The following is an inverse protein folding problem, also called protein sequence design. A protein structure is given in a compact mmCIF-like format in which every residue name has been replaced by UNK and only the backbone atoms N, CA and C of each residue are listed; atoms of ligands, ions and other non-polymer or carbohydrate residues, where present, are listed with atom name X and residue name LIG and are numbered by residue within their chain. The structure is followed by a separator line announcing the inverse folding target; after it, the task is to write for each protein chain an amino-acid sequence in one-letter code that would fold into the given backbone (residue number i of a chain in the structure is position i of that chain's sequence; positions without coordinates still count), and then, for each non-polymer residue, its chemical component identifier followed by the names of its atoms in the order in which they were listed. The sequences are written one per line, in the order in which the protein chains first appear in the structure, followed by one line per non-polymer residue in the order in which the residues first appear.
data_IF_568574676766
#
_entry.id   IF_568574676766
#
_cell.length_a   1.000
_cell.length_b   1.000
_cell.length_c   1.000
_cell.angle_alpha   90.00
_cell.angle_beta   90.00
_cell.angle_gamma   90.00
#
_symmetry.space_group_name_H-M   'P 1'
#
loop_
_entity.id
_entity.type
_entity.pdbx_description
1 polymer ?
#
# COMPACT_ATOMS: atom_id res chain seq x y z
N UNK A 1 26.78 -6.58 4.27
CA UNK A 1 25.58 -5.62 4.91
C UNK A 1 24.72 -5.90 4.42
N UNK A 2 23.72 -6.93 5.12
CA UNK A 2 21.79 -7.29 4.98
C UNK A 2 21.63 -5.94 5.11
N UNK A 3 20.74 -5.81 3.62
CA UNK A 3 20.05 -4.82 3.73
C UNK A 3 18.63 -5.06 4.57
N UNK A 4 18.22 -3.96 5.26
CA UNK A 4 17.09 -3.69 6.00
C UNK A 4 16.00 -4.26 4.97
N UNK A 5 15.26 -5.62 5.45
CA UNK A 5 14.39 -5.45 5.38
C UNK A 5 13.25 -4.95 6.33
N UNK A 6 12.88 -4.35 5.74
CA UNK A 6 11.34 -3.53 6.33
C UNK A 6 10.53 -4.66 6.61
N UNK A 7 10.40 -4.98 7.50
CA UNK A 7 9.86 -6.34 7.97
C UNK A 7 8.22 -6.79 7.65
N UNK A 8 7.89 -8.02 7.36
CA UNK A 8 6.70 -8.24 7.08
C UNK A 8 5.39 -7.82 8.05
N UNK A 9 4.05 -7.28 7.11
CA UNK A 9 3.14 -6.22 7.90
C UNK A 9 2.45 -6.68 8.90
N UNK A 10 1.91 -6.22 10.25
CA UNK A 10 1.54 -6.76 10.83
C UNK A 10 0.18 -6.41 10.50
N UNK A 11 -0.90 -7.11 11.15
CA UNK A 11 -2.53 -6.82 10.76
C UNK A 11 -2.86 -4.78 10.17
N UNK A 12 -3.19 -5.31 9.32
CA UNK A 12 -3.66 -3.33 9.28
C UNK A 12 -4.36 -3.21 9.77
N UNK A 13 -4.62 -2.33 10.95
CA UNK A 13 -4.77 -1.58 12.18
C UNK A 13 -4.70 -0.28 11.71
N UNK A 14 -6.39 0.33 13.07
CA UNK A 14 -5.73 1.98 12.78
C UNK A 14 -4.35 2.05 12.88
N UNK A 15 -3.72 1.25 13.53
CA UNK A 15 -2.45 1.76 14.21
C UNK A 15 -0.81 1.99 13.04
N UNK A 16 -1.89 0.70 12.15
CA UNK A 16 -0.60 0.83 11.25
C UNK A 16 -0.29 2.01 10.06
N UNK A 17 -1.44 2.74 10.04
CA UNK A 17 -1.85 3.92 9.46
C UNK A 17 -0.67 5.08 10.36
N UNK A 18 -0.82 4.97 11.74
CA UNK A 18 -0.37 6.19 12.06
C UNK A 18 1.22 6.04 12.52
N UNK A 19 2.06 6.43 11.74
CA UNK A 19 3.17 6.21 12.03
C UNK A 19 3.41 7.65 13.14
N UNK A 20 3.48 7.53 14.51
CA UNK A 20 3.95 8.89 15.46
C UNK A 20 3.45 9.98 15.20
N UNK A 21 1.82 9.91 15.91
CA UNK A 21 0.88 10.72 16.24
C UNK A 21 0.66 11.62 14.56
N UNK A 22 -0.47 11.22 14.43
CA UNK A 22 -1.66 12.11 13.94
C UNK A 22 -3.00 12.00 14.91
N UNK A 23 -3.24 13.88 15.29
CA UNK A 23 -4.60 13.73 16.18
C UNK A 23 -5.67 13.68 15.22
N UNK A 24 -6.86 13.36 15.92
CA UNK A 24 -8.36 12.94 15.20
C UNK A 24 -8.79 14.34 14.11
N UNK A 25 -8.76 13.78 13.05
CA UNK A 25 -9.53 14.76 12.38
C UNK A 25 -11.00 15.05 13.01
N UNK A 26 -11.10 16.84 13.57
CA UNK A 26 -12.66 16.79 13.77
C UNK A 26 -13.89 17.26 12.50
N UNK A 27 -14.66 16.76 13.02
CA UNK A 27 -16.17 16.47 12.27
C UNK A 27 -15.95 17.00 10.40
N UNK A 28 -16.97 16.47 9.63
CA UNK A 28 -17.92 16.45 9.37
C UNK A 28 -18.96 15.47 8.15
N UNK A 29 -19.59 15.12 7.51
CA UNK A 29 -21.22 14.83 8.06
C UNK A 29 -21.65 13.98 7.59
N UNK A 30 -22.73 13.10 8.13
CA UNK A 30 -23.56 12.43 7.59
C UNK A 30 -23.68 10.88 6.73
N UNK A 31 -23.22 10.15 6.89
CA UNK A 31 -22.96 8.84 5.24
C UNK A 31 -22.88 7.88 6.02
N UNK A 32 -23.04 6.71 5.51
CA UNK A 32 -23.38 5.29 6.46
C UNK A 32 -21.99 4.81 7.42
N UNK A 33 -22.21 3.69 7.90
CA UNK A 33 -21.76 3.25 8.80
C UNK A 33 -20.30 3.38 8.73
N UNK A 34 -19.63 4.59 9.42
CA UNK A 34 -18.43 5.09 9.56
C UNK A 34 -17.36 4.00 8.75
N UNK A 35 -16.54 4.44 7.47
CA UNK A 35 -15.54 3.19 6.71
C UNK A 35 -14.95 2.48 7.75
N UNK A 36 -14.16 3.14 9.04
CA UNK A 36 -13.09 3.01 9.66
C UNK A 36 -13.73 1.32 10.86
N UNK A 37 -15.33 1.89 10.59
CA UNK A 37 -15.79 0.76 11.35
C UNK A 37 -15.69 -0.69 10.14
N UNK A 38 -16.11 -0.23 9.66
CA UNK A 38 -16.52 -1.47 8.59
C UNK A 38 -14.90 -2.37 8.37
N UNK A 39 -14.12 -1.47 8.41
CA UNK A 39 -12.45 -2.05 8.23
C UNK A 39 -12.20 -2.87 9.42
N UNK A 40 -13.01 -2.79 11.08
CA UNK A 40 -12.57 -3.14 11.73
C UNK A 40 -13.08 -4.35 11.56
N UNK A 41 -13.87 -5.21 10.92
CA UNK A 41 -14.11 -6.23 10.56
C UNK A 41 -13.11 -7.41 9.64
N UNK A 42 -11.91 -6.61 9.08
CA UNK A 42 -11.03 -7.03 8.43
C UNK A 42 -9.87 -8.30 9.25
N UNK A 43 -9.90 -7.72 10.47
CA UNK A 43 -8.73 -8.06 11.46
C UNK A 43 -9.63 -9.37 12.02
N UNK A 44 -10.92 -9.35 12.33
CA UNK A 44 -11.59 -10.80 12.60
C UNK A 44 -12.23 -11.90 11.46
N UNK A 45 -12.40 -11.42 10.11
CA UNK A 45 -11.96 -12.24 8.87
C UNK A 45 -10.78 -12.73 8.82
N UNK A 46 -9.31 -12.08 9.04
CA UNK A 46 -8.41 -12.79 8.80
C UNK A 46 -7.97 -14.05 10.11
N UNK A 47 -8.61 -13.41 11.21
CA UNK A 47 -8.47 -14.08 12.70
C UNK A 47 -9.37 -15.33 12.64
N UNK A 48 -10.40 -15.37 11.87
CA UNK A 48 -11.47 -16.35 11.70
C UNK A 48 -11.18 -17.14 10.52
N UNK A 49 -9.87 -17.30 9.68
CA UNK A 49 -9.02 -18.21 8.60
C UNK A 49 -9.82 -17.76 7.34
N UNK A 50 -10.64 -16.70 7.59
CA UNK A 50 -11.18 -15.91 6.32
C UNK A 50 -11.15 -14.98 5.44
N UNK A 51 -9.75 -15.25 4.64
CA UNK A 51 -9.01 -14.31 4.54
C UNK A 51 -9.67 -13.68 2.77
N UNK A 52 -10.59 -14.49 2.55
CA UNK A 52 -11.33 -14.05 0.86
C UNK A 52 -12.35 -13.55 1.46
N UNK A 53 -13.34 -13.53 2.49
CA UNK A 53 -14.08 -13.09 2.69
C UNK A 53 -13.97 -11.21 3.18
N UNK A 54 -12.62 -10.92 3.92
CA UNK A 54 -11.85 -9.98 4.40
C UNK A 54 -11.61 -9.25 2.49
N UNK A 55 -10.98 -9.84 2.10
CA UNK A 55 -10.99 -8.88 0.09
C UNK A 55 -12.15 -9.04 0.03
N UNK A 56 -13.21 -9.60 0.00
CA UNK A 56 -14.54 -9.37 -0.71
C UNK A 56 -14.92 -8.26 -0.11
N UNK A 57 -14.93 -8.19 1.02
CA UNK A 57 -15.29 -7.02 2.04
C UNK A 57 -14.69 -5.44 1.44
N UNK A 58 -12.97 -5.60 1.76
CA UNK A 58 -12.35 -4.71 0.87
C UNK A 58 -12.45 -4.00 -0.17
N UNK A 59 -12.90 -4.80 -1.11
CA UNK A 59 -13.36 -4.79 -2.52
C UNK A 59 -14.61 -3.77 -2.98
N UNK A 60 -15.67 -4.62 -1.89
CA UNK A 60 -17.19 -3.81 -2.16
C UNK A 60 -16.77 -2.30 -1.49
N UNK A 61 -16.00 -2.11 -0.01
CA UNK A 61 -15.88 -0.39 0.18
C UNK A 61 -14.75 0.16 -0.72
N UNK A 62 -14.49 -0.43 -1.52
CA UNK A 62 -12.91 0.21 -2.37
C UNK A 62 -14.18 0.81 -3.51
N UNK A 63 -14.87 -0.04 -3.94
CA UNK A 63 -16.08 0.47 -5.27
C UNK A 63 -16.87 1.31 -4.66
N UNK A 64 -17.18 1.20 -3.39
CA UNK A 64 -18.43 2.43 -2.94
C UNK A 64 -17.78 3.77 -3.05
N UNK A 65 -16.40 3.70 -2.32
CA UNK A 65 -15.69 5.40 -1.91
C UNK A 65 -15.25 5.72 -3.42
N UNK A 66 -14.58 4.69 -4.63
CA UNK A 66 -14.20 5.12 -5.83
C UNK A 66 -15.56 5.92 -6.88
N UNK A 67 -16.86 5.18 -6.49
CA UNK A 67 -18.31 5.76 -7.30
C UNK A 67 -18.51 7.26 -6.05
N UNK A 68 -18.63 7.12 -5.30
CA UNK A 68 -18.75 8.51 -4.68
C UNK A 68 -17.47 9.88 -5.20
N UNK A 69 -16.36 9.50 -6.02
CA UNK A 69 -15.80 10.34 -6.92
C UNK A 69 -14.78 11.03 -5.64
N UNK A 70 -14.64 9.91 -4.86
CA UNK A 70 -13.75 11.05 -3.53
C UNK A 70 -12.46 10.55 -3.63
N UNK A 71 -11.12 11.52 -3.79
CA UNK A 71 -9.77 11.11 -3.09
C UNK A 71 -9.45 11.64 -2.06
N UNK A 72 -10.06 10.90 -1.29
CA UNK A 72 -9.56 10.64 0.26
C UNK A 72 -8.72 9.94 0.72
N UNK A 73 -8.04 10.53 1.88
CA UNK A 73 -7.07 9.19 2.49
C UNK A 73 -8.15 7.72 3.27
N UNK A 74 -9.22 7.77 2.84
CA UNK A 74 -10.13 6.76 3.06
C UNK A 74 -10.15 5.46 1.84
N UNK A 75 -9.88 6.60 0.52
CA UNK A 75 -9.52 5.14 -0.42
C UNK A 75 -7.99 4.70 -0.23
N UNK A 76 -7.01 5.36 0.39
CA UNK A 76 -6.19 4.94 0.39
C UNK A 76 -5.80 4.05 1.26
N UNK A 77 -6.10 4.06 2.51
CA UNK A 77 -6.18 2.96 3.53
C UNK A 77 -7.09 1.65 3.03
N UNK A 78 -7.95 1.74 2.40
CA UNK A 78 -9.17 0.63 1.45
C UNK A 78 -7.92 -0.31 0.76
N UNK A 79 -7.40 0.77 0.28
CA UNK A 79 -6.73 0.03 -1.29
C UNK A 79 -5.22 -0.44 -0.21
N UNK A 80 -4.63 0.05 0.45
CA UNK A 80 -3.71 -0.54 1.26
C UNK A 80 -4.24 -2.22 1.63
N UNK A 81 -5.18 -1.86 2.46
CA UNK A 81 -5.61 -3.35 2.75
C UNK A 81 -6.30 -4.02 1.96
N UNK A 82 -6.55 -3.95 0.82
CA UNK A 82 -6.42 -5.13 -0.84
C UNK A 82 -5.28 -5.69 -0.67
N UNK A 83 -3.90 -4.52 -0.80
CA UNK A 83 -2.53 -4.91 -0.70
C UNK A 83 -2.48 -6.15 0.18
N UNK A 84 -2.11 -5.54 1.58
CA UNK A 84 -2.39 -6.70 2.34
C UNK A 84 -2.84 -7.65 2.44
N UNK A 85 -4.36 -7.67 2.04
CA UNK A 85 -5.29 -9.27 1.56
C UNK A 85 -4.46 -9.99 0.61
N UNK A 86 -4.13 -9.05 -0.37
CA UNK A 86 -3.76 -10.09 -1.42
C UNK A 86 -2.27 -10.54 -1.04
N UNK A 87 -1.56 -9.47 -0.12
CA UNK A 87 -0.45 -10.50 -0.26
C UNK A 87 -0.33 -11.58 1.35
N UNK A 88 -1.28 -11.70 1.79
CA UNK A 88 -1.34 -12.95 2.73
C UNK A 88 -2.32 -14.07 1.87
N UNK A 89 -3.15 -14.07 0.83
CA UNK A 89 -3.52 -14.64 0.10
C UNK A 89 -2.54 -15.50 -1.01
N UNK A 90 -1.25 -14.87 -0.86
CA UNK A 90 -0.17 -15.40 -1.40
C UNK A 90 0.12 -14.49 -3.50
N UNK A 91 -1.12 -13.93 -3.18
CA UNK A 91 -0.83 -12.94 -4.80
C UNK A 91 0.04 -11.56 -4.71
N UNK A 92 1.35 -12.04 -4.34
CA UNK A 92 2.37 -10.84 -4.23
C UNK A 92 1.98 -9.70 -5.24
N UNK A 93 1.92 -10.36 -6.30
CA UNK A 93 1.82 -8.97 -7.93
C UNK A 93 0.75 -8.31 -7.40
N UNK A 94 -0.19 -9.02 -7.29
CA UNK A 94 -1.69 -7.89 -6.93
C UNK A 94 -1.69 -6.75 -5.70
N UNK A 95 -0.49 -8.02 -4.74
CA UNK A 95 -0.21 -6.99 -3.58
C UNK A 95 0.37 -5.73 -3.50
N UNK A 96 1.83 -5.69 -4.64
CA UNK A 96 2.40 -5.01 -4.92
C UNK A 96 1.73 -3.71 -5.56
N UNK A 97 0.66 -4.06 -6.49
CA UNK A 97 0.28 -3.18 -7.34
C UNK A 97 -0.69 -2.24 -6.88
N UNK A 98 -1.62 -2.79 -5.32
CA UNK A 98 -2.53 -2.06 -4.97
C UNK A 98 -1.04 -1.24 -3.71
N UNK A 99 -0.64 -1.39 -3.45
CA UNK A 99 0.98 -0.69 -2.59
C UNK A 99 1.28 0.58 -3.68
N UNK A 100 1.79 0.49 -4.33
CA UNK A 100 2.04 1.37 -5.39
C UNK A 100 1.02 2.02 -5.87
N UNK A 101 -0.47 1.78 -6.08
CA UNK A 101 -1.60 2.70 -6.60
C UNK A 101 -1.60 3.66 -5.37
N UNK A 102 -1.41 2.99 -3.76
CA UNK A 102 -2.08 3.69 -2.68
C UNK A 102 -0.60 4.63 -2.18
N UNK A 103 0.28 4.55 -2.58
CA UNK A 103 1.73 5.49 -2.86
C UNK A 103 1.27 6.67 -3.94
N UNK A 104 1.10 6.31 -4.92
CA UNK A 104 0.52 7.43 -5.45
C UNK A 104 -0.55 8.38 -5.19
N UNK A 105 -1.66 7.79 -4.72
CA UNK A 105 -2.66 8.76 -4.08
C UNK A 105 -2.26 9.37 -2.80
N UNK A 106 -1.51 9.13 -1.84
CA UNK A 106 -0.70 9.42 -0.57
C UNK A 106 -0.06 10.24 -1.40
N UNK A 107 0.95 10.59 -2.35
CA UNK A 107 2.14 11.46 -2.77
C UNK A 107 0.88 12.63 -3.30
N UNK A 108 -0.35 12.31 -4.25
CA UNK A 108 -1.05 13.10 -4.16
C UNK A 108 -2.10 14.18 -3.51
N UNK A 109 -2.19 13.25 -2.56
CA UNK A 109 -3.10 13.95 -1.39
C UNK A 109 -2.78 14.86 -0.31
N UNK A 110 -1.56 13.86 0.29
CA UNK A 110 -0.44 14.51 1.26
C UNK A 110 0.94 15.41 1.06
N UNK A 111 1.58 14.69 -0.16
CA UNK A 111 2.68 15.39 -1.05
C UNK A 111 3.79 14.54 -0.67
N UNK A 112 4.87 14.30 -1.69
CA UNK A 112 5.71 13.56 -2.08
C UNK A 112 6.22 13.45 -0.95
N UNK A 113 6.63 14.69 -0.22
CA UNK A 113 7.44 14.32 1.02
C UNK A 113 7.22 13.88 2.64
N UNK A 114 5.51 13.69 2.36
CA UNK A 114 5.06 13.33 4.18
C UNK A 114 5.79 12.31 4.09
N UNK A 115 5.78 12.31 5.80
CA UNK A 115 6.73 10.95 6.20
C UNK A 115 5.65 9.91 6.03
N UNK A 116 4.36 9.43 6.03
CA UNK A 116 4.02 8.61 5.30
C UNK A 116 4.05 8.02 3.96
N UNK A 117 3.73 8.68 3.14
CA UNK A 117 4.42 8.84 1.52
C UNK A 117 6.02 8.36 1.45
N UNK A 118 6.52 8.30 1.89
CA UNK A 118 8.19 7.89 2.06
C UNK A 118 7.79 7.17 2.90
N UNK A 119 7.62 6.31 3.43
CA UNK A 119 6.95 5.14 4.36
C UNK A 119 6.76 4.28 3.27
N UNK A 120 5.53 4.37 2.63
CA UNK A 120 4.52 3.87 1.84
C UNK A 120 5.60 3.35 0.39
N UNK A 121 6.32 4.05 0.20
CA UNK A 121 6.97 4.22 -1.52
C UNK A 121 8.00 2.88 -0.74
N UNK A 122 8.38 2.87 0.77
CA UNK A 122 9.77 1.98 1.22
C UNK A 122 8.88 0.45 0.98
N UNK A 123 8.17 0.59 1.87
CA UNK A 123 7.09 -0.06 1.68
C UNK A 123 6.78 -1.15 0.36
N UNK A 124 6.28 -0.44 -0.58
CA UNK A 124 6.10 -0.96 -1.86
C UNK A 124 7.43 -1.46 -2.30
N UNK A 125 8.22 -0.92 -2.32
CA UNK A 125 9.62 -1.49 -2.94
C UNK A 125 10.26 -2.42 -2.35
N UNK A 126 9.96 -3.13 -1.05
CA UNK A 126 9.83 -3.94 0.33
C UNK A 126 9.17 -5.09 -0.29
N UNK A 127 8.07 -5.03 -0.67
CA UNK A 127 7.32 -6.12 -1.82
C UNK A 127 7.77 -6.80 -2.72
N UNK A 128 8.03 -5.51 -3.40
CA UNK A 128 8.19 -6.20 -4.96
C UNK A 128 9.80 -6.77 -5.02
N UNK A 129 10.47 -6.93 -4.12
CA UNK A 129 11.93 -7.39 -4.24
C UNK A 129 11.58 -9.44 -3.71
N UNK A 130 10.26 -9.33 -3.02
CA UNK A 130 9.89 -10.70 -2.89
C UNK A 130 8.95 -11.21 -4.38
N UNK A 131 8.61 -10.62 -4.99
CA UNK A 131 7.76 -10.69 -6.19
C UNK A 131 8.77 -12.04 -7.20
N UNK A 132 8.35 -12.75 -7.88
CA UNK A 132 8.96 -13.38 -8.78
C UNK A 132 9.31 -12.53 -10.09
N UNK A 133 10.44 -13.37 -10.20
CA UNK A 133 11.13 -12.15 -11.83
C UNK A 133 9.69 -11.97 -12.81
N UNK A 134 8.84 -12.48 -12.93
CA UNK A 134 7.50 -12.45 -14.24
C UNK A 134 7.36 -11.27 -13.80
N UNK A 135 6.79 -11.28 -12.83
CA UNK A 135 5.96 -10.07 -12.28
C UNK A 135 6.71 -8.93 -11.78
N UNK A 136 8.03 -9.19 -11.72
CA UNK A 136 8.74 -7.38 -10.99
C UNK A 136 9.28 -7.27 -12.47
N UNK A 137 9.13 -7.23 -12.73
CA UNK A 137 9.65 -6.19 -14.73
C UNK A 137 8.66 -4.87 -14.21
N UNK A 138 7.29 -5.08 -14.76
CA UNK A 138 6.97 -4.35 -14.92
C UNK A 138 6.70 -3.09 -13.51
N UNK A 139 6.01 -4.05 -12.62
CA UNK A 139 5.67 -3.18 -11.61
C UNK A 139 6.95 -2.50 -10.34
N UNK A 140 8.13 -3.07 -11.29
CA UNK A 140 9.65 -2.28 -11.10
C UNK A 140 9.62 -1.14 -11.89
N UNK A 141 9.64 -1.12 -12.92
CA UNK A 141 9.29 0.34 -13.64
C UNK A 141 8.31 1.58 -12.91
N UNK A 142 6.91 0.75 -12.66
CA UNK A 142 5.96 1.72 -11.42
C UNK A 142 6.46 2.33 -10.35
N UNK A 143 7.47 1.21 -9.45
CA UNK A 143 8.44 1.59 -8.58
C UNK A 143 9.23 2.34 -8.50
N UNK A 144 10.01 2.78 -9.69
CA UNK A 144 11.09 3.22 -10.07
C UNK A 144 10.90 4.54 -10.16
N UNK A 145 9.27 5.05 -10.60
CA UNK A 145 9.15 5.98 -11.20
C UNK A 145 8.60 6.83 -9.94
N UNK A 146 7.51 6.22 -8.70
CA UNK A 146 7.18 6.50 -7.36
C UNK A 146 8.39 6.86 -6.47
N UNK A 147 9.52 5.75 -6.35
CA UNK A 147 10.66 6.23 -6.01
C UNK A 147 11.39 7.26 -6.33
N UNK A 148 11.15 7.29 -7.41
CA UNK A 148 12.43 8.49 -7.98
C UNK A 148 11.64 9.51 -7.24
N UNK A 149 10.04 10.05 -7.85
CA UNK A 149 9.62 11.06 -7.47
C UNK A 149 9.37 11.46 -5.91
N UNK A 150 9.03 10.73 -4.84
CA UNK A 150 9.14 10.34 -3.74
C UNK A 150 10.21 11.08 -2.88
N UNK A 151 11.77 9.83 -2.75
CA UNK A 151 12.68 10.08 -2.10
C UNK A 151 14.03 10.53 -3.14
N UNK A 152 13.92 10.83 -4.47
CA UNK A 152 14.74 11.68 -5.52
C UNK A 152 16.00 10.16 -6.36
N UNK A 153 15.99 11.00 -7.71
CA UNK A 153 16.92 9.86 -8.46
C UNK A 153 18.05 9.08 -7.69
N UNK A 154 18.70 9.93 -6.94
CA UNK A 154 20.18 9.41 -6.06
C UNK A 154 19.80 8.64 -4.79
N UNK A 155 18.52 8.83 -4.32
CA UNK A 155 18.10 8.02 -2.90
C UNK A 155 18.57 6.27 -3.11
N UNK A 156 18.63 5.82 -2.07
CA UNK A 156 19.56 3.80 -2.20
C UNK A 156 18.26 3.37 -2.56
N UNK A 157 16.95 3.50 -2.31
CA UNK A 157 16.16 2.81 -2.52
C UNK A 157 15.66 2.72 -3.94
N UNK A 158 15.99 4.65 -5.11
CA UNK A 158 15.49 4.25 -6.22
C UNK A 158 17.05 3.85 -7.58
N UNK A 159 17.87 3.88 -6.61
CA UNK A 159 19.66 3.31 -7.33
C UNK A 159 19.09 1.56 -7.35
N UNK A 160 19.31 1.55 -5.60
CA UNK A 160 18.61 -0.57 -6.14
C UNK A 160 17.59 -0.83 -6.68
N UNK A 161 16.22 -0.29 -7.22
CA UNK A 161 14.86 -0.54 -7.87
C UNK A 161 15.73 -0.35 -9.35
N UNK A 162 17.20 0.53 -9.67
CA UNK A 162 17.21 0.59 -11.12
C UNK A 162 18.45 -0.48 -11.34
N UNK A 163 19.23 -0.87 -10.46
CA UNK A 163 20.04 -2.32 -10.31
C UNK A 163 19.44 -3.28 -10.43
N UNK A 164 18.38 -3.87 -9.63
CA UNK A 164 17.52 -4.87 -10.04
C UNK A 164 17.07 -5.07 -11.36
N UNK A 165 16.12 -3.98 -12.23
CA UNK A 165 15.34 -3.85 -12.99
C UNK A 165 15.97 -4.44 -14.32
N UNK A 166 17.38 -3.83 -14.22
CA UNK A 166 18.63 -4.27 -14.95
C UNK A 166 18.96 -5.58 -15.03
N UNK A 167 19.35 -6.19 -13.85
CA UNK A 167 19.36 -7.66 -13.46
C UNK A 167 18.43 -8.26 -14.36
N UNK A 168 16.85 -8.09 -14.19
CA UNK A 168 15.90 -8.46 -14.80
C UNK A 168 15.42 -8.54 -16.04
N UNK A 169 16.39 -7.44 -16.80
CA UNK A 169 16.06 -7.39 -18.36
C UNK A 169 17.59 -7.88 -18.69
N UNK A 170 18.18 -8.81 -18.42
CA UNK A 170 19.51 -9.29 -19.06
C UNK A 170 19.26 -10.77 -18.88
N UNK A 171 17.99 -11.08 -18.08
CA UNK A 171 17.74 -12.61 -18.35
C UNK A 171 16.34 -13.03 -19.46
#
# INVERSE_FOLDING_TARGET
MDEPRYGPWGMVTPAFWHGAAAEPPTTAPAHPEPLRIRLTAIPALVAAERPGDAAALAEEIDRELTAAGEHTMEVVDVREVRGYLAHLLGDHSTAVGWYLHAVRLRAGIQGPAHPDTVQAARRAYSLWRAVPASDARRLGAELLAAVSDIHGPEATVTRRTRERLAALSSE
#
